data_IF_413902223244
#
_entry.id   IF_413902223244
#
_cell.length_a   1.000
_cell.length_b   1.000
_cell.length_c   1.000
_cell.angle_alpha   90.00
_cell.angle_beta   90.00
_cell.angle_gamma   90.00
#
_symmetry.space_group_name_H-M   'P 1'
#
loop_
_entity.id
_entity.type
_entity.pdbx_description
1 polymer ?
#
# COMPACT_ATOMS: atom_id res chain seq x y z
N UNK A 1 19.57 -19.79 -13.97
CA UNK A 1 19.92 -18.67 -13.03
C UNK A 1 20.02 -19.51 -11.46
N UNK A 2 20.39 -19.67 -10.54
CA UNK A 2 20.97 -20.05 -9.58
C UNK A 2 19.43 -19.98 -8.96
N UNK A 3 18.69 -21.18 -8.39
CA UNK A 3 18.09 -21.16 -6.99
C UNK A 3 18.49 -20.05 -5.82
N UNK A 4 18.31 -18.82 -5.13
CA UNK A 4 18.71 -18.61 -3.91
C UNK A 4 17.99 -19.49 -3.03
N UNK A 5 18.39 -20.68 -2.69
CA UNK A 5 17.41 -21.32 -1.21
C UNK A 5 17.96 -20.73 -0.14
N UNK A 6 16.55 -20.72 0.41
CA UNK A 6 16.00 -19.98 1.81
C UNK A 6 16.43 -21.06 2.95
N UNK A 7 17.37 -20.30 3.79
CA UNK A 7 17.80 -20.74 5.09
C UNK A 7 16.58 -20.75 5.80
N UNK A 8 16.09 -21.74 5.83
CA UNK A 8 14.76 -21.51 7.00
C UNK A 8 15.13 -21.46 8.76
N UNK A 9 14.97 -20.56 9.24
CA UNK A 9 15.19 -20.42 10.85
C UNK A 9 14.15 -20.68 11.40
N UNK A 10 14.01 -20.85 13.09
CA UNK A 10 13.48 -21.09 14.00
C UNK A 10 12.09 -20.14 13.66
N UNK A 11 12.57 -18.98 13.41
CA UNK A 11 11.50 -17.82 13.08
C UNK A 11 10.56 -17.98 11.61
N UNK A 12 11.25 -18.64 10.77
CA UNK A 12 10.51 -18.26 9.83
C UNK A 12 9.28 -20.12 9.60
N UNK A 13 10.25 -20.74 10.13
CA UNK A 13 9.74 -22.06 10.29
C UNK A 13 7.96 -22.47 10.22
N UNK A 14 7.46 -21.86 10.95
CA UNK A 14 5.78 -21.76 11.14
C UNK A 14 5.43 -21.38 9.57
N UNK A 15 5.45 -20.45 9.51
CA UNK A 15 4.98 -19.67 8.22
C UNK A 15 5.26 -20.58 6.69
N UNK A 16 6.47 -21.17 6.86
CA UNK A 16 7.31 -22.31 5.83
C UNK A 16 6.17 -23.10 5.75
N UNK A 17 5.98 -23.89 7.07
CA UNK A 17 4.98 -24.79 6.92
C UNK A 17 3.31 -24.98 6.34
N UNK A 18 2.84 -23.80 6.68
CA UNK A 18 1.85 -22.86 6.78
C UNK A 18 1.62 -22.99 4.49
N UNK A 19 2.92 -22.30 4.20
CA UNK A 19 3.22 -21.95 2.57
C UNK A 19 3.21 -23.71 1.75
N UNK A 20 3.98 -24.15 2.37
CA UNK A 20 4.16 -25.66 1.98
C UNK A 20 2.83 -26.49 1.01
N UNK A 21 2.14 -26.26 2.35
CA UNK A 21 0.43 -26.67 2.33
C UNK A 21 0.02 -26.52 1.00
N UNK A 22 0.50 -25.17 0.33
CA UNK A 22 -0.63 -24.63 -0.66
C UNK A 22 0.39 -25.69 -2.43
N UNK A 23 -0.68 -26.10 -2.87
CA UNK A 23 0.06 -26.22 -4.36
C UNK A 23 0.48 -25.51 -5.25
N UNK A 24 -0.22 -24.49 -5.16
CA UNK A 24 -0.06 -23.12 -5.68
C UNK A 24 -0.40 -22.07 -5.12
N UNK A 25 0.35 -20.90 -5.37
CA UNK A 25 -0.30 -19.40 -4.48
C UNK A 25 -0.40 -18.91 -5.50
N UNK A 26 -1.10 -17.65 -5.87
CA UNK A 26 -0.89 -16.22 -6.36
C UNK A 26 -1.58 -15.40 -4.82
N UNK A 27 -0.14 -14.57 -4.97
CA UNK A 27 0.21 -13.31 -4.01
C UNK A 27 -0.25 -12.06 -4.60
N UNK A 28 -0.83 -11.13 -3.38
CA UNK A 28 -1.01 -9.85 -4.16
C UNK A 28 -0.36 -8.92 -3.20
N UNK A 29 0.40 -8.38 -4.20
CA UNK A 29 1.72 -7.35 -4.07
C UNK A 29 1.41 -5.77 -3.82
N UNK A 30 1.97 -5.15 -2.77
CA UNK A 30 1.24 -3.80 -3.26
C UNK A 30 2.55 -3.20 -3.28
N UNK A 31 3.70 -3.46 -3.00
CA UNK A 31 4.85 -3.07 -3.01
C UNK A 31 5.38 -2.40 -1.69
N UNK A 32 4.40 -2.39 -0.23
CA UNK A 32 5.04 -2.65 1.01
C UNK A 32 5.48 -3.53 1.06
N UNK A 33 6.08 -3.57 2.06
CA UNK A 33 6.99 -4.84 3.23
C UNK A 33 6.09 -5.78 3.00
N UNK A 34 4.88 -5.74 3.76
CA UNK A 34 4.25 -7.28 3.71
C UNK A 34 4.36 -8.48 2.42
N UNK A 35 3.59 -7.53 1.91
CA UNK A 35 3.15 -8.35 1.08
C UNK A 35 4.92 -8.74 0.35
N UNK A 36 5.86 -7.70 -0.19
CA UNK A 36 6.64 -7.56 -1.15
C UNK A 36 7.85 -9.11 -0.36
N UNK A 37 7.60 -8.99 1.35
CA UNK A 37 8.37 -10.11 1.90
C UNK A 37 7.84 -11.30 1.66
N UNK A 38 6.23 -11.33 2.07
CA UNK A 38 5.67 -12.72 1.68
C UNK A 38 6.05 -13.19 -0.01
N UNK A 39 5.85 -12.03 -0.97
CA UNK A 39 6.30 -12.70 -2.45
C UNK A 39 7.47 -13.59 -2.64
N UNK A 40 8.88 -12.58 -2.01
CA UNK A 40 9.94 -13.13 -1.46
C UNK A 40 10.02 -14.52 -0.45
N UNK A 41 9.34 -14.73 0.02
CA UNK A 41 9.61 -15.67 1.07
C UNK A 41 9.15 -16.82 0.38
N UNK A 42 8.23 -16.95 -0.14
CA UNK A 42 7.08 -17.95 -0.71
C UNK A 42 7.48 -17.93 -2.27
N UNK A 43 8.55 -17.38 -3.16
CA UNK A 43 8.85 -17.57 -4.15
C UNK A 43 10.54 -18.23 -4.19
N UNK A 44 11.18 -17.47 -3.19
CA UNK A 44 12.07 -18.44 -2.90
C UNK A 44 11.74 -20.08 -2.29
N UNK A 45 10.88 -20.39 -1.38
CA UNK A 45 10.33 -21.48 -1.01
C UNK A 45 9.90 -22.43 -1.70
N UNK A 46 9.04 -22.18 -2.75
CA UNK A 46 8.42 -23.13 -3.64
C UNK A 46 9.20 -23.00 -4.98
N UNK A 47 9.27 -21.77 -5.18
CA UNK A 47 10.01 -21.56 -6.99
C UNK A 47 8.83 -21.22 -8.02
N UNK A 48 9.45 -20.62 -9.29
CA UNK A 48 8.37 -19.79 -9.93
C UNK A 48 7.16 -20.26 -10.50
N UNK A 49 7.13 -21.72 -10.25
CA UNK A 49 5.78 -22.38 -11.09
C UNK A 49 5.03 -22.57 -10.29
N UNK A 50 5.22 -22.31 -8.91
CA UNK A 50 4.09 -22.60 -8.01
C UNK A 50 3.59 -21.15 -7.21
N UNK A 51 4.34 -20.08 -7.41
CA UNK A 51 3.82 -18.48 -6.85
C UNK A 51 3.68 -18.12 -8.17
N UNK A 52 2.90 -17.01 -8.49
CA UNK A 52 2.00 -16.14 -9.46
C UNK A 52 2.20 -14.51 -8.35
N UNK A 53 2.85 -13.89 -8.71
CA UNK A 53 2.21 -12.42 -8.03
C UNK A 53 1.59 -11.67 -8.78
N UNK A 54 1.07 -10.50 -8.59
CA UNK A 54 -0.28 -9.94 -9.55
C UNK A 54 -0.10 -8.56 -8.40
N UNK A 55 0.37 -7.46 -9.41
CA UNK A 55 0.26 -6.24 -8.62
C UNK A 55 -0.73 -5.60 -9.43
N UNK A 56 -2.19 -4.30 -8.91
CA UNK A 56 -2.66 -3.76 -9.17
C UNK A 56 -2.44 -2.68 -10.18
N UNK A 57 -2.24 -2.05 -10.72
CA UNK A 57 -1.96 -0.74 -11.04
C UNK A 57 -3.18 -0.12 -11.04
N UNK A 58 -3.08 0.99 -10.58
CA UNK A 58 -4.11 2.03 -9.66
C UNK A 58 -3.56 3.24 -9.71
N UNK A 59 -4.61 4.63 -9.96
CA UNK A 59 -3.84 5.81 -9.63
C UNK A 59 -4.15 5.56 -8.19
N UNK A 60 -4.34 4.85 -7.24
CA UNK A 60 -4.21 4.87 -5.77
C UNK A 60 -3.11 4.04 -5.42
N UNK A 61 -2.30 4.02 -5.77
CA UNK A 61 -0.80 2.85 -5.87
C UNK A 61 0.13 4.12 -6.37
N UNK A 62 1.23 4.40 -5.32
CA UNK A 62 2.27 5.33 -5.24
C UNK A 62 3.03 4.75 -6.67
N UNK A 63 3.34 5.40 -7.32
CA UNK A 63 4.49 5.19 -8.74
C UNK A 63 5.60 4.23 -8.20
N UNK A 64 6.31 4.79 -6.70
CA UNK A 64 6.89 4.55 -6.13
C UNK A 64 7.48 2.89 -5.84
N UNK A 65 5.52 3.07 -5.68
CA UNK A 65 5.34 1.05 -4.78
C UNK A 65 5.42 0.39 -6.40
N UNK A 66 4.98 1.03 -7.45
CA UNK A 66 4.63 -0.28 -9.14
C UNK A 66 6.47 -0.82 -9.02
N UNK A 67 7.24 0.95 -9.36
CA UNK A 67 8.46 0.60 -9.35
C UNK A 67 9.24 -0.47 -8.66
N UNK A 68 8.90 -0.60 -7.27
CA UNK A 68 9.85 -1.65 -6.60
C UNK A 68 9.29 -2.90 -6.81
N UNK A 69 8.40 -3.27 -7.05
CA UNK A 69 7.80 -4.54 -7.27
C UNK A 69 8.38 -4.97 -8.53
N UNK A 70 8.67 -4.07 -9.60
CA UNK A 70 8.61 -4.41 -11.07
C UNK A 70 10.70 -5.13 -10.48
N UNK A 71 11.18 -4.10 -10.20
CA UNK A 71 12.42 -4.02 -9.43
C UNK A 71 12.76 -5.39 -9.11
N UNK A 72 12.10 -5.34 -7.79
CA UNK A 72 12.25 -6.84 -7.09
C UNK A 72 11.56 -7.83 -7.97
N UNK A 73 10.79 -7.66 -8.90
CA UNK A 73 10.30 -9.40 -9.53
C UNK A 73 11.20 -9.72 -10.21
N UNK A 74 11.86 -8.33 -11.17
CA UNK A 74 13.12 -8.47 -11.98
C UNK A 74 14.28 -8.84 -11.30
N UNK A 75 14.59 -8.45 -10.65
CA UNK A 75 15.74 -9.06 -9.61
C UNK A 75 15.62 -10.63 -9.15
N UNK A 76 14.55 -11.14 -8.51
CA UNK A 76 14.03 -12.57 -8.21
C UNK A 76 13.53 -13.46 -9.36
N UNK A 77 13.27 -12.74 -10.28
CA UNK A 77 12.59 -13.84 -11.59
C UNK A 77 11.45 -13.83 -11.19
N UNK A 78 10.63 -13.49 -10.79
CA UNK A 78 8.88 -13.59 -10.50
C UNK A 78 8.32 -13.88 -11.77
N UNK A 79 7.42 -14.69 -11.16
CA UNK A 79 6.47 -14.28 -12.12
C UNK A 79 4.80 -13.42 -12.15
N UNK A 80 5.80 -12.78 -12.59
CA UNK A 80 4.46 -11.46 -12.24
C UNK A 80 3.85 -10.81 -13.22
N UNK A 81 2.75 -10.72 -12.89
CA UNK A 81 1.14 -10.17 -13.64
C UNK A 81 1.06 -8.98 -12.76
N UNK A 82 0.57 -7.88 -13.90
CA UNK A 82 0.54 -5.98 -13.72
C UNK A 82 -1.05 -6.54 -14.71
N UNK A 83 -2.02 -6.00 -13.17
CA UNK A 83 -3.84 -5.87 -13.69
C UNK A 83 -3.98 -4.91 -13.43
N UNK A 84 -5.21 -4.06 -14.17
CA UNK A 84 -6.02 -3.41 -13.84
C UNK A 84 -7.41 -4.28 -13.02
N UNK A 85 -7.41 -3.41 -11.75
CA UNK A 85 -8.48 -4.23 -10.82
C UNK A 85 -9.79 -3.84 -11.06
N UNK A 86 -10.04 -2.74 -12.11
CA UNK A 86 -11.40 -2.21 -12.19
C UNK A 86 -11.74 -1.17 -10.78
N UNK A 87 -11.27 -0.91 -10.11
CA UNK A 87 -12.23 0.03 -8.55
C UNK A 87 -12.24 1.66 -9.25
N UNK A 88 -11.67 1.85 -10.23
CA UNK A 88 -12.16 3.23 -10.35
C UNK A 88 -13.46 3.45 -11.41
N UNK A 89 -13.57 1.99 -11.68
CA UNK A 89 -14.78 2.14 -12.65
C UNK A 89 -16.04 1.94 -11.83
N UNK A 90 -15.69 2.38 -10.23
CA UNK A 90 -16.75 1.13 -9.03
C UNK A 90 -17.05 2.63 -8.89
N UNK A 91 -18.26 3.26 -8.72
CA UNK A 91 -18.76 4.31 -8.38
C UNK A 91 -18.58 4.00 -6.50
N UNK A 92 -19.34 3.30 -6.58
CA UNK A 92 -19.06 3.15 -4.45
C UNK A 92 -17.73 3.36 -4.04
N UNK A 93 -16.67 2.95 -4.77
CA UNK A 93 -15.19 3.26 -4.34
C UNK A 93 -14.41 4.70 -4.51
N UNK A 94 -15.47 5.46 -5.39
CA UNK A 94 -15.27 6.85 -6.09
C UNK A 94 -16.29 7.48 -5.15
N UNK A 95 -16.90 7.35 -4.61
CA UNK A 95 -17.72 7.99 -3.47
C UNK A 95 -17.06 8.33 -2.21
N UNK A 96 -15.72 7.55 -1.99
CA UNK A 96 -14.84 7.66 -1.10
C UNK A 96 -15.85 7.43 0.43
N UNK A 97 -16.47 6.25 0.84
CA UNK A 97 -17.16 6.14 1.67
C UNK A 97 -16.07 6.04 3.21
N UNK A 98 -16.67 5.91 3.97
CA UNK A 98 -15.58 5.37 5.71
C UNK A 98 -15.43 3.72 5.14
N UNK A 99 -16.25 2.71 4.11
CA UNK A 99 -15.69 1.68 4.49
C UNK A 99 -15.28 1.38 2.42
N UNK A 100 -14.61 2.68 2.31
CA UNK A 100 -14.04 2.15 0.50
C UNK A 100 -13.39 0.98 0.56
N UNK A 101 -12.52 0.49 1.59
CA UNK A 101 -11.34 -0.26 1.49
C UNK A 101 -11.98 -1.36 1.06
N UNK A 102 -13.42 -1.83 1.65
CA UNK A 102 -13.91 -3.22 1.18
C UNK A 102 -14.37 -3.19 -0.27
N UNK A 103 -14.76 -2.16 -1.15
CA UNK A 103 -14.58 -2.21 -2.39
C UNK A 103 -13.62 -2.25 -3.12
N UNK A 104 -12.66 -1.60 -2.82
CA UNK A 104 -11.51 -1.60 -3.53
C UNK A 104 -10.87 -3.00 -3.43
N UNK A 105 -10.93 -3.63 -2.41
CA UNK A 105 -10.77 -4.87 -1.77
C UNK A 105 -11.40 -6.00 -2.78
N UNK A 106 -12.67 -5.56 -2.78
CA UNK A 106 -13.80 -6.46 -3.17
C UNK A 106 -13.18 -6.61 -4.82
N UNK A 107 -13.11 -5.60 -5.72
CA UNK A 107 -12.96 -5.22 -7.22
C UNK A 107 -11.11 -6.06 -7.43
N UNK A 108 -10.20 -5.66 -6.29
CA UNK A 108 -8.95 -6.60 -6.52
C UNK A 108 -9.25 -8.33 -6.71
N UNK A 109 -9.80 -8.84 -5.56
CA UNK A 109 -9.67 -9.81 -5.51
C UNK A 109 -10.80 -10.97 -5.98
N UNK A 110 -11.66 -9.81 -6.58
CA UNK A 110 -12.55 -10.80 -8.05
C UNK A 110 -11.87 -11.06 -9.15
N UNK A 111 -10.83 -9.63 -9.68
CA UNK A 111 -10.03 -9.63 -10.74
C UNK A 111 -8.67 -10.72 -10.52
N UNK A 112 -8.15 -10.97 -9.43
CA UNK A 112 -7.40 -12.33 -8.92
C UNK A 112 -7.67 -13.10 -9.08
N UNK A 113 -9.12 -13.42 -8.32
CA UNK A 113 -10.04 -14.94 -8.39
C UNK A 113 -10.23 -15.62 -9.78
N UNK A 114 -10.27 -14.58 -11.23
CA UNK A 114 -10.77 -14.96 -12.15
C UNK A 114 -9.57 -15.47 -13.08
N UNK A 115 -8.15 -14.91 -12.54
CA UNK A 115 -6.55 -14.75 -12.46
C UNK A 115 -5.73 -16.04 -12.25
N UNK A 116 -6.43 -16.78 -11.19
CA UNK A 116 -5.50 -17.70 -9.83
C UNK A 116 -6.12 -19.37 -10.77
N UNK A 117 -4.89 -19.78 -10.36
CA UNK A 117 -4.85 -21.13 -10.59
C UNK A 117 -4.57 -22.00 -8.79
N UNK A 118 -4.42 -21.01 -8.21
CA UNK A 118 -4.15 -21.23 -7.14
C UNK A 118 -5.32 -21.12 -5.67
N UNK A 119 -4.26 -21.19 -4.85
CA UNK A 119 -4.75 -20.47 -3.62
C UNK A 119 -4.57 -18.68 -3.28
N UNK A 120 -5.45 -18.02 -3.12
CA UNK A 120 -5.46 -16.54 -3.44
C UNK A 120 -4.70 -16.20 -1.90
N UNK A 121 -3.68 -15.07 -1.81
CA UNK A 121 -3.04 -14.97 -0.20
C UNK A 121 -2.76 -13.82 -0.67
N UNK A 122 -2.56 -12.95 0.68
CA UNK A 122 -2.28 -11.51 0.98
C UNK A 122 -1.37 -11.75 2.01
N UNK A 123 -0.47 -10.18 2.50
CA UNK A 123 0.13 -9.94 3.44
C UNK A 123 -0.11 -9.06 4.24
N UNK A 124 -1.23 -9.65 4.66
CA UNK A 124 -2.12 -9.26 5.95
C UNK A 124 -0.94 -9.53 6.99
N UNK A 125 -1.12 -9.53 8.09
CA UNK A 125 -0.34 -9.46 9.23
C UNK A 125 -1.30 -9.42 10.51
N UNK A 126 -1.09 -10.17 11.94
CA UNK A 126 -1.83 -10.33 12.78
C UNK A 126 -2.24 -8.59 14.00
N UNK A 127 -1.17 -7.58 13.88
CA UNK A 127 -1.28 -5.89 13.81
C UNK A 127 -2.52 -5.78 13.11
N UNK A 128 -2.75 -6.56 11.67
CA UNK A 128 -4.16 -5.88 10.94
C UNK A 128 -5.06 -6.41 11.27
N UNK A 129 -5.41 -7.61 12.33
CA UNK A 129 -6.40 -7.89 13.00
C UNK A 129 -7.12 -6.75 13.50
N UNK A 130 -6.63 -5.80 14.42
CA UNK A 130 -7.01 -5.08 15.71
C UNK A 130 -7.19 -3.72 15.29
N UNK A 131 -7.24 -3.18 13.90
CA UNK A 131 -7.73 -2.28 13.88
C UNK A 131 -9.27 -2.83 12.47
N UNK A 132 -9.94 -1.63 12.78
CA UNK A 132 -11.02 -1.49 11.81
C UNK A 132 -10.72 -1.73 10.97
N UNK A 133 -10.99 -3.06 9.63
CA UNK A 133 -10.36 -3.09 8.46
C UNK A 133 -11.36 -3.50 7.42
N UNK A 134 -12.44 -2.83 6.92
CA UNK A 134 -13.60 -3.19 5.86
C UNK A 134 -12.70 -3.98 4.46
N UNK A 135 -11.51 -4.32 4.22
CA UNK A 135 -10.91 -4.92 3.31
C UNK A 135 -10.93 -6.34 3.79
N UNK A 136 -10.81 -6.66 5.21
CA UNK A 136 -10.92 -8.27 5.59
C UNK A 136 -11.72 -8.95 5.26
N UNK A 137 -13.02 -8.16 5.04
CA UNK A 137 -14.48 -8.65 4.94
C UNK A 137 -14.44 -9.16 3.20
N UNK A 138 -13.73 -8.56 2.60
CA UNK A 138 -13.45 -8.38 1.19
C UNK A 138 -12.88 -9.72 0.89
N UNK A 139 -11.84 -10.16 2.18
CA UNK A 139 -10.57 -10.74 2.16
C UNK A 139 -11.74 -12.12 2.50
N UNK A 140 -12.47 -12.14 3.25
CA UNK A 140 -13.04 -13.26 3.45
C UNK A 140 -14.29 -13.74 2.65
N UNK A 141 -15.13 -12.66 1.47
CA UNK A 141 -15.33 -13.07 0.69
C UNK A 141 -14.79 -14.08 -0.21
N UNK A 142 -13.83 -13.34 -0.57
CA UNK A 142 -12.90 -14.37 -1.17
C UNK A 142 -12.34 -15.20 -1.25
N UNK A 143 -12.80 -15.66 0.04
CA UNK A 143 -11.51 -16.96 0.66
C UNK A 143 -10.01 -16.51 0.69
N UNK A 144 -9.63 -15.27 1.08
CA UNK A 144 -8.29 -15.19 0.63
C UNK A 144 -7.59 -15.58 1.80
N UNK A 145 -6.45 -16.38 2.17
CA UNK A 145 -5.59 -17.01 3.04
C UNK A 145 -4.66 -15.34 3.19
N UNK A 146 -4.28 -15.46 4.83
CA UNK A 146 -3.62 -14.62 5.23
C UNK A 146 -2.30 -15.46 5.89
N UNK A 147 -0.95 -16.06 5.17
CA UNK A 147 -0.28 -16.79 6.15
C UNK A 147 0.32 -16.09 7.18
N UNK A 148 0.37 -14.92 7.38
CA UNK A 148 1.07 -14.55 8.47
C UNK A 148 0.36 -14.16 9.63
N UNK A 149 -0.75 -14.07 9.17
CA UNK A 149 -2.02 -14.83 10.26
C UNK A 149 -1.91 -15.80 11.33
N UNK A 150 -1.93 -16.80 10.23
CA UNK A 150 -1.84 -18.22 10.16
C UNK A 150 -0.40 -18.83 11.19
N UNK A 151 0.67 -17.85 10.66
CA UNK A 151 1.97 -18.08 11.58
C UNK A 151 1.90 -17.05 13.20
N UNK A 152 1.12 -16.25 13.31
CA UNK A 152 1.28 -15.42 14.23
C UNK A 152 2.24 -14.45 13.75
N UNK A 153 2.47 -14.28 12.66
CA UNK A 153 3.71 -13.11 12.65
C UNK A 153 2.79 -11.75 12.74
N UNK A 154 3.49 -10.72 13.70
CA UNK A 154 2.90 -9.44 13.37
C UNK A 154 3.98 -8.51 12.50
N UNK A 155 3.90 -7.32 12.78
CA UNK A 155 4.48 -6.51 11.62
C UNK A 155 6.14 -6.25 11.85
N UNK A 156 7.07 -6.78 12.74
CA UNK A 156 7.95 -6.91 13.54
C UNK A 156 8.61 -8.13 12.90
N UNK A 157 7.78 -9.40 13.36
CA UNK A 157 8.36 -10.27 12.60
C UNK A 157 8.58 -10.18 11.09
N UNK A 158 7.36 -9.28 10.64
CA UNK A 158 7.80 -9.43 9.05
C UNK A 158 8.87 -8.74 8.64
N UNK A 159 9.28 -7.57 9.46
CA UNK A 159 10.40 -6.67 9.01
C UNK A 159 11.86 -7.50 9.43
N UNK A 160 11.92 -8.67 10.27
CA UNK A 160 12.59 -9.39 11.01
C UNK A 160 13.26 -10.09 9.59
N UNK A 161 12.14 -11.12 9.44
CA UNK A 161 11.87 -11.82 8.09
C UNK A 161 12.54 -11.18 6.59
N UNK A 162 12.00 -9.87 6.27
CA UNK A 162 12.72 -9.26 5.55
C UNK A 162 14.11 -9.31 5.59
N UNK A 163 14.68 -8.97 6.40
CA UNK A 163 15.96 -8.77 6.81
C UNK A 163 16.88 -10.44 6.85
N UNK A 164 16.63 -11.14 7.22
CA UNK A 164 16.65 -12.44 7.36
C UNK A 164 16.75 -13.15 5.65
N UNK A 165 15.86 -12.16 4.67
CA UNK A 165 15.96 -12.61 3.69
C UNK A 165 17.07 -11.82 2.58
N UNK A 166 17.69 -11.00 3.36
CA UNK A 166 19.00 -9.92 2.98
C UNK A 166 18.01 -8.71 1.74
N UNK A 167 16.65 -8.53 2.56
CA UNK A 167 16.06 -7.26 1.73
C UNK A 167 15.81 -5.95 2.96
N UNK A 168 16.99 -5.75 3.76
CA UNK A 168 16.93 -4.86 4.41
C UNK A 168 16.23 -2.96 4.25
N UNK A 169 16.34 -3.25 2.86
CA UNK A 169 15.53 -1.89 2.48
C UNK A 169 14.09 -2.10 2.30
N UNK A 170 13.20 -3.01 2.12
CA UNK A 170 11.74 -3.71 2.43
C UNK A 170 11.92 -3.69 4.05
N UNK A 171 12.64 -4.27 4.61
CA UNK A 171 12.63 -4.11 6.10
C UNK A 171 12.59 -2.59 7.04
N UNK A 172 13.24 -1.75 6.35
CA UNK A 172 13.06 -0.31 6.48
C UNK A 172 11.74 0.66 6.17
N UNK A 173 10.71 -0.20 5.31
CA UNK A 173 10.09 0.69 4.33
C UNK A 173 8.88 1.27 5.20
N UNK A 174 8.74 2.45 5.66
CA UNK A 174 7.67 3.08 6.35
C UNK A 174 6.37 2.41 6.09
N UNK A 175 5.45 2.59 6.74
CA UNK A 175 4.15 2.71 6.28
C UNK A 175 3.71 2.99 4.95
N UNK A 176 2.89 2.85 3.96
CA UNK A 176 2.80 3.81 2.83
C UNK A 176 0.78 2.68 2.43
N UNK A 177 0.17 3.77 3.31
CA UNK A 177 -1.20 3.62 2.73
C UNK A 177 -1.39 3.92 1.37
N UNK A 178 -2.60 3.49 0.90
CA UNK A 178 -2.54 3.95 -0.93
C UNK A 178 -3.11 5.44 -0.80
N UNK A 179 -2.92 6.05 -2.22
CA UNK A 179 -3.12 7.57 -1.91
C UNK A 179 -4.59 8.03 -1.31
N UNK A 180 -5.28 7.16 -2.21
CA UNK A 180 -7.02 7.65 -1.42
C UNK A 180 -7.07 7.96 -0.23
N UNK A 181 -5.97 7.55 0.96
CA UNK A 181 -6.35 7.69 2.15
C UNK A 181 -5.81 9.12 2.43
N UNK A 182 -5.66 10.10 1.16
CA UNK A 182 -5.21 11.31 1.60
C UNK A 182 -6.36 12.63 1.16
N UNK A 183 -7.85 11.78 0.27
CA UNK A 183 -8.81 12.32 0.22
C UNK A 183 -10.02 12.63 1.24
N UNK A 184 -10.10 13.18 1.77
CA UNK A 184 -11.25 12.88 3.07
C UNK A 184 -12.68 12.53 2.19
N UNK A 185 -12.94 11.67 3.65
CA UNK A 185 -13.97 10.79 3.79
C UNK A 185 -15.31 11.66 2.63
N UNK A 186 -15.94 11.07 2.33
CA UNK A 186 -17.10 12.17 1.24
C UNK A 186 -16.84 12.55 0.09
N UNK A 187 -15.35 13.30 -0.02
CA UNK A 187 -15.10 13.92 -1.01
C UNK A 187 -14.42 12.50 -1.91
N UNK A 188 -15.17 12.67 -3.28
CA UNK A 188 -14.92 11.96 -4.10
C UNK A 188 -13.67 11.89 -5.03
N UNK A 189 -12.85 10.67 -4.85
CA UNK A 189 -11.89 10.04 -5.64
C UNK A 189 -11.79 10.16 -6.83
N UNK A 190 -10.75 11.31 -7.39
CA UNK A 190 -10.77 11.52 -8.74
C UNK A 190 -9.14 10.99 -9.19
N UNK A 191 -8.94 10.16 -10.29
CA UNK A 191 -7.19 10.56 -10.90
C UNK A 191 -6.42 11.56 -10.77
N UNK A 192 -7.28 12.35 -11.23
CA UNK A 192 -5.85 13.86 -11.11
C UNK A 192 -5.88 14.13 -9.45
N UNK A 193 -7.11 14.04 -8.88
CA UNK A 193 -6.22 14.35 -7.37
C UNK A 193 -5.06 13.34 -6.86
N UNK A 194 -5.26 11.78 -6.73
CA UNK A 194 -3.87 11.13 -7.05
C UNK A 194 -2.78 11.25 -7.49
N UNK A 195 -2.82 11.58 -8.85
CA UNK A 195 -1.94 11.64 -9.53
C UNK A 195 -1.07 13.11 -9.23
N UNK A 196 -1.84 14.11 -8.66
CA UNK A 196 -1.36 15.53 -8.18
C UNK A 196 -0.54 14.97 -6.57
N UNK A 197 -1.51 14.60 -5.61
CA UNK A 197 -0.71 13.44 -4.51
C UNK A 197 0.49 13.26 -4.24
N UNK A 198 0.73 11.95 -5.31
CA UNK A 198 1.23 11.31 -5.66
C UNK A 198 2.88 12.09 -5.92
N UNK A 199 2.82 12.93 -7.26
CA UNK A 199 3.69 14.20 -7.66
C UNK A 199 3.82 14.97 -6.63
N UNK A 200 3.20 15.41 -5.60
CA UNK A 200 3.48 16.38 -4.86
C UNK A 200 4.43 15.68 -3.63
N UNK A 201 3.82 14.51 -3.13
CA UNK A 201 4.18 13.88 -2.25
C UNK A 201 6.47 13.31 -2.45
N UNK A 202 5.96 12.99 -3.56
CA UNK A 202 7.20 13.06 -4.45
C UNK A 202 7.88 13.47 -4.13
N UNK A 203 7.63 14.73 -4.98
CA UNK A 203 8.55 16.17 -4.58
C UNK A 203 9.14 16.47 -3.89
N UNK A 204 8.33 16.55 -2.46
CA UNK A 204 8.68 16.87 -0.87
C UNK A 204 9.27 15.96 -0.72
N UNK A 205 9.36 14.78 -0.87
CA UNK A 205 10.34 13.63 -0.25
C UNK A 205 11.57 13.77 -1.03
N UNK A 206 12.05 14.39 -2.08
CA UNK A 206 13.56 14.44 -3.09
C UNK A 206 13.77 15.76 -2.18
N UNK A 207 13.15 17.21 -2.12
CA UNK A 207 13.69 18.39 -1.36
C UNK A 207 13.95 18.02 -0.19
N UNK A 208 12.76 17.73 0.70
CA UNK A 208 13.04 18.36 1.76
C UNK A 208 13.46 16.78 2.92
N UNK A 209 13.42 15.70 1.97
CA UNK A 209 13.61 14.36 2.75
C UNK A 209 12.94 14.06 4.26
N UNK A 210 11.58 14.35 4.46
CA UNK A 210 10.50 14.08 5.71
C UNK A 210 10.97 12.49 5.96
N UNK A 211 10.18 12.28 7.40
CA UNK A 211 10.54 11.11 7.90
C UNK A 211 8.96 10.67 7.49
N UNK A 212 7.95 11.78 7.54
CA UNK A 212 6.77 11.51 6.81
C UNK A 212 6.05 12.51 6.24
N UNK A 213 5.25 12.16 5.16
CA UNK A 213 4.78 13.55 3.73
C UNK A 213 3.40 13.06 3.50
N UNK A 214 2.36 13.69 3.99
CA UNK A 214 1.04 13.49 3.38
C UNK A 214 0.33 15.23 2.68
N UNK A 215 0.14 14.55 0.97
CA UNK A 215 -0.21 15.71 0.98
C UNK A 215 -2.00 15.51 0.65
N UNK A 216 -3.02 15.94 1.60
CA UNK A 216 -4.30 15.76 1.81
C UNK A 216 -5.08 16.72 0.99
N UNK A 217 -6.15 16.17 0.34
CA UNK A 217 -6.85 16.33 -0.45
C UNK A 217 -8.48 16.78 0.84
N UNK A 218 -8.79 18.13 1.41
CA UNK A 218 -9.61 18.14 2.19
C UNK A 218 -11.14 19.07 1.56
N UNK A 219 -12.26 18.99 2.23
CA UNK A 219 -12.74 20.24 2.16
C UNK A 219 -12.62 21.64 2.23
N UNK A 220 -11.57 22.12 2.86
CA UNK A 220 -11.43 23.10 2.73
C UNK A 220 -9.88 23.50 1.86
N UNK A 221 -9.58 22.64 1.02
CA UNK A 221 -8.48 22.95 0.17
C UNK A 221 -7.21 21.84 0.22
N UNK A 222 -6.19 21.88 0.12
CA UNK A 222 -5.17 20.69 0.45
C UNK A 222 -4.32 21.19 1.23
N UNK A 223 -4.22 20.42 2.61
CA UNK A 223 -3.07 20.17 3.79
C UNK A 223 -1.94 18.95 3.15
N UNK A 224 -0.64 20.36 3.07
CA UNK A 224 0.48 19.82 3.24
C UNK A 224 1.00 19.10 5.32
N UNK A 225 1.08 17.53 4.97
CA UNK A 225 1.37 17.44 6.36
C UNK A 225 3.02 16.93 6.49
N UNK A 226 3.51 17.01 7.43
CA UNK A 226 5.15 16.80 7.72
C UNK A 226 5.18 16.52 9.32
N UNK A 227 6.54 15.47 9.15
CA UNK A 227 6.73 15.18 10.55
C UNK A 227 7.14 16.79 11.46
N UNK A 228 6.81 16.84 12.93
CA UNK A 228 7.02 17.74 12.97
C UNK A 228 8.64 18.74 13.40
N UNK A 229 9.55 18.00 12.85
CA UNK A 229 11.02 18.46 12.42
C UNK A 229 11.15 19.28 11.39
N UNK A 230 10.80 18.42 10.74
CA UNK A 230 11.02 19.17 8.47
C UNK A 230 9.88 19.99 8.76
N UNK A 231 8.60 19.94 9.03
CA UNK A 231 8.25 21.27 9.04
C UNK A 231 8.26 22.43 10.15
N UNK A 232 8.64 22.12 10.87
CA UNK A 232 9.42 23.45 11.53
C UNK A 232 10.94 23.66 11.03
N UNK A 233 11.45 23.49 10.43
CA UNK A 233 12.98 23.59 9.50
C UNK A 233 12.10 24.11 8.04
N UNK A 234 10.87 24.41 7.71
CA UNK A 234 10.88 25.26 6.45
C UNK A 234 10.57 26.55 6.76
N UNK A 235 11.24 27.48 5.84
CA UNK A 235 11.26 28.62 5.48
C UNK A 235 10.45 29.34 5.36
N UNK A 236 9.90 30.59 5.22
CA UNK A 236 8.95 31.36 4.42
C UNK A 236 9.01 31.38 2.50
N UNK A 237 10.69 31.22 2.13
CA UNK A 237 10.44 30.10 1.12
C UNK A 237 10.28 28.98 0.18
N UNK A 238 10.83 28.10 1.71
CA UNK A 238 10.71 26.49 1.42
C UNK A 238 9.09 26.98 1.20
N UNK A 239 7.95 27.11 1.66
CA UNK A 239 6.69 27.12 2.14
C UNK A 239 5.67 27.80 0.87
N UNK A 240 6.41 28.76 0.34
CA UNK A 240 5.93 29.13 -0.83
C UNK A 240 6.41 28.70 -1.81
N UNK A 241 7.56 27.91 -2.04
CA UNK A 241 7.83 27.62 -3.27
C UNK A 241 6.73 25.80 -2.95
N UNK A 242 6.85 25.06 -2.14
CA UNK A 242 5.90 24.17 -1.60
C UNK A 242 4.53 24.84 -2.28
N UNK A 243 4.10 25.89 -1.92
CA UNK A 243 2.62 26.30 -2.11
C UNK A 243 2.46 26.68 -3.68
N UNK A 244 3.82 27.06 -4.42
CA UNK A 244 3.18 26.87 -5.79
C UNK A 244 3.73 25.30 -6.19
N UNK A 245 4.11 24.92 -6.01
CA UNK A 245 4.29 23.48 -6.54
C UNK A 245 2.65 22.48 -6.42
N UNK A 246 1.99 22.89 -5.06
CA UNK A 246 0.69 22.01 -5.14
C UNK A 246 0.26 22.64 -5.89
N UNK A 247 -0.23 24.29 -6.13
CA UNK A 247 -1.27 25.05 -7.25
C UNK A 247 -0.98 24.60 -8.55
N UNK A 248 0.35 24.19 -8.81
CA UNK A 248 0.92 23.76 -10.44
C UNK A 248 0.18 22.07 -10.21
N UNK A 249 0.39 21.31 -9.33
CA UNK A 249 -0.30 20.25 -9.70
C UNK A 249 -1.93 19.81 -9.70
N UNK A 250 -2.60 20.58 -8.59
CA UNK A 250 -3.58 20.87 -8.80
C UNK A 250 -4.38 21.59 -9.75
N UNK A 251 -3.67 22.28 -10.46
CA UNK A 251 -4.37 22.92 -11.20
C UNK A 251 -6.23 22.64 -11.83
N UNK A 252 -6.69 21.37 -12.09
CA UNK A 252 -8.08 21.12 -12.16
C UNK A 252 -8.71 21.78 -10.44
N UNK A 253 -8.30 22.09 -9.53
CA UNK A 253 -8.70 22.34 -8.44
C UNK A 253 -8.52 24.50 -8.34
N UNK A 254 -9.17 24.71 -9.46
CA UNK A 254 -8.88 26.52 -9.26
C UNK A 254 -9.34 26.80 -8.01
N UNK A 255 -8.50 27.84 -7.43
CA UNK A 255 -8.85 28.63 -5.91
C UNK A 255 -8.69 27.68 -4.36
N UNK A 256 -8.37 26.80 -4.64
CA UNK A 256 -7.32 26.04 -3.65
C UNK A 256 -6.48 26.35 -2.90
N UNK A 257 -6.89 26.33 -1.25
CA UNK A 257 -6.00 27.15 -0.25
C UNK A 257 -5.12 25.78 -0.01
N UNK A 258 -3.64 25.95 0.20
CA UNK A 258 -2.77 25.23 0.81
C UNK A 258 -2.26 25.55 2.08
N UNK A 259 -2.37 24.68 2.92
CA UNK A 259 -1.88 24.81 4.50
C UNK A 259 -1.47 23.92 4.76
N UNK A 260 -0.62 23.82 5.97
CA UNK A 260 0.78 22.81 6.20
C UNK A 260 0.34 22.70 7.66
N UNK A 261 0.32 22.04 7.72
CA UNK A 261 0.64 21.18 9.98
C UNK A 261 1.04 19.67 10.05
N UNK A 262 1.68 19.50 11.36
CA UNK A 262 2.15 18.47 11.51
C UNK A 262 1.62 17.23 10.96
N UNK A 263 1.90 16.37 10.83
CA UNK A 263 1.55 14.86 10.51
C UNK A 263 0.53 14.12 11.68
N UNK A 264 -0.73 13.69 11.48
CA UNK A 264 -2.07 12.76 12.29
C UNK A 264 -2.44 11.96 11.28
N UNK A 265 -1.94 10.67 11.87
CA UNK A 265 -2.76 9.45 11.29
C UNK A 265 -3.66 9.78 11.69
N UNK A 266 -4.52 9.46 10.50
CA UNK A 266 -6.27 9.34 10.02
C UNK A 266 -6.70 10.41 10.09
N UNK A 267 -6.10 11.72 10.16
CA UNK A 267 -6.57 12.83 9.67
C UNK A 267 -7.49 13.61 8.23
N UNK A 268 -7.89 12.52 7.58
CA UNK A 268 -8.55 12.44 6.55
C UNK A 268 -9.82 11.51 6.40
N UNK A 269 -9.72 10.61 7.70
CA UNK A 269 -10.85 10.12 7.89
C UNK A 269 -11.88 10.61 9.12
N UNK A 270 -12.93 11.08 8.38
CA UNK A 270 -13.97 11.28 9.18
C UNK A 270 -14.91 10.14 9.40
N UNK A 271 -15.53 9.57 10.76
CA UNK A 271 -16.15 9.31 10.86
C UNK A 271 -17.35 9.55 11.46
N UNK A 272 -18.45 9.49 9.92
CA UNK A 272 -20.00 9.87 10.58
C UNK A 272 -19.81 9.27 11.90
N UNK A 273 -20.50 9.59 13.05
CA UNK A 273 -21.11 9.34 14.09
C UNK A 273 -22.91 9.15 13.55
N UNK A 274 -22.88 7.50 13.35
CA UNK A 274 -23.86 7.20 13.06
C UNK A 274 -25.14 7.49 14.13
N UNK A 275 -25.90 8.77 13.20
CA UNK A 275 -26.68 8.97 14.33
C UNK A 275 -27.80 8.19 14.34
N UNK A 276 -27.90 7.75 15.87
CA UNK A 276 -28.88 6.61 16.02
C UNK A 276 -30.38 7.33 15.82
#
# INVERSE_FOLDING_TARGET
MKRTRIDLTEHSLPLAEIIKNYDKLTIAVSGGVDSMTLGSFAHRLLGRQQVKLVHALSPAVPKAATLRVETQAEAEGWDLRMVDAGEFEDEQYRANPFNRCFFCKTNLYQTLSGLSSGILVSGTNADDLQDFRPGLEAAQNHQVRHPYVEAGFNKDDVRALASELGLPQLSRLPSSPCLSSRVETGIRIERADLEAIDSVESWIQSEFNPKTVRCRVLAQGIMIQMDPLTLSGLDLEDQKMTEERVLECFQHRPSTKVRFSAYQRGSAFKIQELQT
#
